data_IF_507676566085
#
_entry.id   IF_507676566085
#
_cell.length_a   1.000
_cell.length_b   1.000
_cell.length_c   1.000
_cell.angle_alpha   90.00
_cell.angle_beta   90.00
_cell.angle_gamma   90.00
#
_symmetry.space_group_name_H-M   'P 1'
#
loop_
_entity.id
_entity.type
_entity.pdbx_description
1 polymer ?
#
# COMPACT_ATOMS: atom_id res chain seq x y z
N UNK A 1 23.58 -17.13 -2.31
CA UNK A 1 23.04 -16.07 -1.51
C UNK A 1 22.01 -16.18 -1.09
N UNK A 2 22.58 -16.05 0.35
CA UNK A 2 21.15 -16.59 1.59
C UNK A 2 20.38 -15.15 1.62
N UNK A 3 19.16 -15.42 1.47
CA UNK A 3 18.08 -14.06 1.44
C UNK A 3 16.87 -14.12 2.38
N UNK A 4 17.02 -13.34 3.29
CA UNK A 4 15.76 -13.41 4.24
C UNK A 4 14.83 -12.32 3.83
N UNK A 5 13.79 -12.67 3.45
CA UNK A 5 12.63 -11.60 3.65
C UNK A 5 11.72 -11.52 4.99
N UNK A 6 11.21 -10.34 5.63
CA UNK A 6 10.54 -10.04 6.55
C UNK A 6 9.25 -9.31 6.10
N UNK A 7 8.26 -10.44 6.23
CA UNK A 7 7.07 -9.85 6.37
C UNK A 7 6.57 -10.41 4.50
N UNK A 8 5.02 -10.93 4.80
CA UNK A 8 4.44 -11.69 3.64
C UNK A 8 3.48 -10.39 2.83
N UNK A 9 3.25 -9.48 3.09
CA UNK A 9 2.77 -7.94 2.34
C UNK A 9 3.24 -8.20 0.97
N UNK A 10 2.18 -7.16 0.26
CA UNK A 10 2.73 -5.89 -1.17
C UNK A 10 4.06 -6.58 -1.86
N UNK A 11 4.97 -5.95 -0.73
CA UNK A 11 6.41 -5.96 -1.27
C UNK A 11 6.83 -6.90 -1.13
N UNK A 12 7.08 -7.79 0.08
CA UNK A 12 7.86 -9.24 0.51
C UNK A 12 7.46 -10.46 -0.26
N UNK A 13 6.29 -10.32 -0.51
CA UNK A 13 5.82 -11.77 -1.44
C UNK A 13 6.32 -11.33 -3.20
N UNK A 14 6.44 -9.99 -3.41
CA UNK A 14 6.86 -9.57 -4.85
C UNK A 14 8.46 -9.88 -4.60
N UNK A 15 8.94 -9.81 -3.66
CA UNK A 15 10.09 -10.08 -3.53
C UNK A 15 10.66 -11.57 -3.73
N UNK A 16 10.24 -12.45 -2.95
CA UNK A 16 10.12 -13.51 -2.93
C UNK A 16 10.07 -14.28 -4.22
N UNK A 17 8.60 -13.90 -5.19
CA UNK A 17 8.23 -14.00 -6.36
C UNK A 17 9.45 -13.97 -7.80
N UNK A 18 10.43 -12.96 -6.67
CA UNK A 18 11.38 -12.47 -8.10
C UNK A 18 12.91 -13.85 -7.51
N UNK A 19 12.96 -13.77 -6.28
CA UNK A 19 14.09 -14.43 -5.99
C UNK A 19 13.50 -16.43 -6.53
N UNK A 20 12.34 -16.63 -5.91
CA UNK A 20 11.57 -18.28 -5.90
C UNK A 20 12.30 -18.86 -4.37
N UNK A 21 13.00 -19.81 -4.54
CA UNK A 21 13.24 -20.87 -3.65
C UNK A 21 14.66 -20.63 -2.98
N UNK A 22 15.31 -19.23 -3.80
CA UNK A 22 16.81 -18.69 -3.35
C UNK A 22 16.65 -17.26 -1.63
N UNK A 23 15.09 -17.74 -1.53
CA UNK A 23 14.92 -16.73 -0.42
C UNK A 23 13.92 -17.24 0.67
N UNK A 24 14.41 -17.02 1.39
CA UNK A 24 13.47 -17.27 3.31
C UNK A 24 12.54 -16.13 3.15
N UNK A 25 11.19 -16.76 3.67
CA UNK A 25 10.30 -15.59 4.00
C UNK A 25 9.52 -15.87 5.04
N UNK A 26 9.67 -15.07 6.00
CA UNK A 26 9.18 -15.16 7.46
C UNK A 26 7.91 -13.92 7.55
N UNK A 27 7.18 -14.36 8.40
CA UNK A 27 6.07 -13.63 8.44
C UNK A 27 5.41 -13.65 9.97
N UNK A 28 4.50 -13.00 10.55
CA UNK A 28 3.63 -12.99 11.69
C UNK A 28 2.27 -13.97 11.63
N UNK A 29 1.94 -14.29 9.88
CA UNK A 29 1.06 -14.70 9.45
C UNK A 29 1.33 -15.26 8.13
N UNK A 30 0.61 -16.28 8.06
CA UNK A 30 0.67 -17.63 6.49
C UNK A 30 -0.14 -17.17 5.73
N UNK A 31 -0.83 -15.93 5.61
CA UNK A 31 -1.93 -15.29 4.76
C UNK A 31 -1.46 -14.41 4.08
N UNK A 32 -1.89 -14.03 3.08
CA UNK A 32 -1.72 -12.32 2.44
C UNK A 32 -3.35 -11.57 2.82
N UNK A 33 -3.51 -10.30 2.79
CA UNK A 33 -4.35 -9.85 2.86
C UNK A 33 -4.46 -8.96 1.53
N UNK A 34 -5.74 -8.59 0.79
CA UNK A 34 -5.48 -7.51 -0.17
C UNK A 34 -6.58 -6.08 0.26
N UNK A 35 -6.00 -5.63 0.64
CA UNK A 35 -6.42 -4.53 1.22
C UNK A 35 -7.64 -3.48 0.82
N UNK A 36 -7.60 -3.38 -0.69
CA UNK A 36 -8.56 -2.81 -1.13
C UNK A 36 -9.82 -3.67 -1.56
N UNK A 37 -9.66 -5.11 -1.54
CA UNK A 37 -10.97 -5.65 -1.15
C UNK A 37 -11.25 -5.71 0.27
N UNK A 38 -10.46 -5.73 1.13
CA UNK A 38 -10.80 -5.54 2.50
C UNK A 38 -11.77 -4.32 2.67
N UNK A 39 -11.31 -3.33 2.59
CA UNK A 39 -12.02 -2.05 2.95
C UNK A 39 -13.15 -1.98 2.35
N UNK A 40 -13.59 -2.64 1.00
CA UNK A 40 -14.89 -2.75 0.36
C UNK A 40 -15.77 -3.68 1.36
N UNK A 41 -14.90 -4.97 1.80
CA UNK A 41 -16.21 -6.02 3.19
C UNK A 41 -16.34 -5.13 4.09
N UNK A 42 -15.25 -4.02 4.69
CA UNK A 42 -15.52 -3.64 5.90
C UNK A 42 -16.97 -2.57 5.65
N UNK A 43 -16.80 -2.43 4.23
CA UNK A 43 -17.88 -1.27 4.13
C UNK A 43 -19.44 -1.50 3.12
N UNK A 44 -19.41 -3.61 4.21
CA UNK A 44 -20.60 -3.61 3.16
C UNK A 44 -20.53 -3.67 1.74
N UNK A 45 -20.08 -3.15 0.97
CA UNK A 45 -20.12 -2.79 -0.27
C UNK A 45 -19.90 -3.82 -1.32
N UNK A 46 -19.61 -5.02 -0.84
CA UNK A 46 -19.24 -6.66 -1.49
C UNK A 46 -18.69 -7.22 -0.56
N UNK A 47 -19.47 -8.61 -0.84
CA UNK A 47 -18.81 -9.90 0.04
C UNK A 47 -17.87 -10.61 -0.72
N UNK A 48 -16.64 -9.93 -1.19
CA UNK A 48 -15.88 -10.83 -1.99
C UNK A 48 -14.47 -11.23 -0.46
N UNK A 49 -13.77 -12.24 -1.63
CA UNK A 49 -12.31 -12.94 -0.34
C UNK A 49 -11.80 -12.38 -0.91
N UNK A 50 -10.64 -11.71 -0.21
CA UNK A 50 -9.93 -10.44 0.25
C UNK A 50 -8.39 -11.18 0.85
N UNK A 51 -8.79 -12.86 1.05
CA UNK A 51 -7.43 -13.27 1.91
C UNK A 51 -7.31 -14.55 0.73
N UNK A 52 -5.54 -15.20 1.21
CA UNK A 52 -4.90 -16.00 0.27
C UNK A 52 -4.19 -16.39 1.26
N UNK A 53 -4.32 -18.01 1.07
CA UNK A 53 -3.35 -18.68 2.44
C UNK A 53 -2.04 -18.69 1.77
N UNK A 54 -0.44 -18.78 2.43
CA UNK A 54 0.74 -18.99 1.67
C UNK A 54 1.76 -20.13 2.66
N UNK A 55 1.25 -20.94 2.13
CA UNK A 55 2.26 -22.28 2.53
C UNK A 55 3.70 -22.57 2.86
N UNK A 56 4.30 -21.59 1.91
CA UNK A 56 5.98 -21.22 1.88
C UNK A 56 6.11 -20.51 2.93
N UNK A 57 5.59 -19.70 3.47
CA UNK A 57 5.73 -18.78 4.27
C UNK A 57 6.03 -19.15 5.98
N UNK A 58 7.20 -19.11 6.42
CA UNK A 58 7.49 -19.43 7.67
C UNK A 58 6.68 -18.59 8.59
N UNK A 59 5.74 -19.07 9.56
CA UNK A 59 4.79 -18.16 10.90
C UNK A 59 5.55 -17.84 11.57
N UNK A 60 6.37 -16.81 12.01
CA UNK A 60 7.37 -16.46 12.76
C UNK A 60 7.17 -14.81 13.40
N UNK A 61 7.55 -14.14 14.68
CA UNK A 61 7.12 -12.86 15.11
C UNK A 61 8.19 -12.09 15.00
N UNK A 62 9.19 -11.41 14.63
CA UNK A 62 10.31 -11.04 15.07
C UNK A 62 10.42 -10.14 16.16
N UNK A 63 11.45 -10.54 16.76
CA UNK A 63 11.26 -9.16 18.20
C UNK A 63 12.36 -8.33 18.03
N UNK A 64 13.21 -8.80 17.58
CA UNK A 64 14.71 -8.48 17.40
C UNK A 64 15.41 -7.77 16.03
N UNK A 65 16.21 -7.11 15.71
CA UNK A 65 16.66 -7.11 13.91
C UNK A 65 18.05 -6.17 14.56
N UNK A 66 19.36 -6.70 13.21
CA UNK A 66 20.04 -5.12 13.54
C UNK A 66 20.42 -5.38 11.62
N UNK A 67 20.04 -4.57 11.49
CA UNK A 67 20.49 -4.11 10.07
C UNK A 67 21.73 -4.18 9.39
N UNK A 68 23.14 -3.55 10.02
CA UNK A 68 24.16 -3.60 9.58
C UNK A 68 25.15 -5.22 9.29
N UNK A 69 24.44 -5.64 10.74
CA UNK A 69 24.86 -7.00 10.68
C UNK A 69 24.12 -8.44 10.21
N UNK A 70 22.80 -7.36 9.52
CA UNK A 70 22.00 -8.32 8.97
C UNK A 70 21.45 -9.72 9.25
N UNK A 71 21.12 -9.63 10.71
CA UNK A 71 20.49 -10.95 11.50
C UNK A 71 19.14 -10.17 12.17
N UNK A 72 18.02 -11.17 12.02
CA UNK A 72 16.71 -10.93 12.92
C UNK A 72 16.70 -11.70 13.92
N UNK A 73 16.16 -11.69 14.87
CA UNK A 73 15.84 -12.69 16.19
C UNK A 73 14.46 -12.70 16.36
N UNK A 74 13.77 -13.96 16.21
CA UNK A 74 12.38 -14.18 16.49
C UNK A 74 12.12 -14.55 17.80
N UNK A 75 10.72 -14.69 18.28
CA UNK A 75 10.05 -14.51 19.48
C UNK A 75 10.16 -15.85 20.01
N UNK A 76 10.67 -16.70 19.31
CA UNK A 76 10.78 -18.08 20.00
C UNK A 76 12.56 -18.64 19.91
N UNK A 77 13.38 -17.35 19.74
CA UNK A 77 14.49 -17.18 20.05
C UNK A 77 15.90 -17.55 18.96
N UNK A 78 15.27 -18.05 17.88
CA UNK A 78 15.67 -18.02 16.95
C UNK A 78 16.38 -17.10 16.16
N UNK A 79 17.87 -17.17 16.01
CA UNK A 79 18.11 -15.97 15.20
C UNK A 79 18.82 -16.35 13.84
N UNK A 80 18.67 -15.40 12.95
CA UNK A 80 18.39 -16.27 11.50
C UNK A 80 19.55 -15.42 10.47
N UNK A 81 20.93 -15.08 10.54
CA UNK A 81 21.95 -14.54 9.76
C UNK A 81 21.61 -14.49 8.30
N UNK A 82 22.01 -13.72 7.73
CA UNK A 82 21.50 -13.70 6.20
C UNK A 82 22.68 -12.79 5.03
N UNK A 83 22.89 -12.76 4.10
CA UNK A 83 23.87 -12.41 2.82
C UNK A 83 22.75 -10.86 2.45
N UNK A 84 21.69 -11.19 2.73
CA UNK A 84 20.28 -10.05 2.02
C UNK A 84 19.31 -10.11 2.71
N UNK A 85 18.97 -9.00 3.76
CA UNK A 85 17.98 -8.69 4.62
C UNK A 85 17.10 -7.68 3.88
N UNK A 86 16.05 -8.04 3.71
CA UNK A 86 14.84 -7.25 2.99
C UNK A 86 13.47 -7.46 3.94
N UNK A 87 13.56 -5.54 4.21
CA UNK A 87 12.19 -5.68 5.52
C UNK A 87 11.20 -5.09 5.20
N UNK A 88 9.92 -6.07 4.79
CA UNK A 88 8.77 -5.51 3.84
C UNK A 88 7.52 -6.07 5.11
N UNK A 89 7.47 -5.88 6.17
CA UNK A 89 6.58 -5.68 7.18
C UNK A 89 5.26 -5.04 7.27
N UNK A 90 5.51 -3.65 6.39
CA UNK A 90 4.08 -3.20 6.26
C UNK A 90 4.18 -2.55 7.33
N UNK A 91 3.02 -1.91 7.37
CA UNK A 91 2.38 -1.01 8.37
C UNK A 91 1.03 -1.39 9.21
N UNK A 92 1.05 -1.38 10.57
CA UNK A 92 -0.46 -1.25 11.29
C UNK A 92 -1.62 -0.33 11.04
N UNK A 93 -2.64 -1.32 10.45
CA UNK A 93 -4.03 0.44 9.92
C UNK A 93 -4.84 -0.40 10.91
N UNK A 94 -4.67 -1.08 12.31
CA UNK A 94 -5.74 -1.31 13.28
C UNK A 94 -6.57 -0.01 13.65
N UNK A 95 -5.69 1.17 13.92
CA UNK A 95 -6.40 2.56 14.47
C UNK A 95 -7.34 3.20 12.68
N UNK A 96 -6.72 2.79 12.04
CA UNK A 96 -7.66 3.31 10.83
C UNK A 96 -9.12 2.28 10.52
N UNK A 97 -8.91 0.77 10.83
CA UNK A 97 -9.80 -0.16 10.71
C UNK A 97 -11.08 0.21 11.58
N UNK A 98 -10.42 0.00 12.89
CA UNK A 98 -11.40 0.71 14.06
C UNK A 98 -11.80 2.14 14.05
N UNK A 99 -11.30 3.07 13.08
CA UNK A 99 -11.78 4.62 12.67
C UNK A 99 -12.92 4.33 11.95
N UNK A 100 -12.80 3.82 10.87
CA UNK A 100 -13.39 3.26 9.85
C UNK A 100 -14.81 2.86 10.69
N UNK A 101 -14.88 1.67 11.37
CA UNK A 101 -15.66 1.34 12.20
C UNK A 101 -16.80 2.01 12.73
N UNK A 102 -16.14 3.41 13.22
CA UNK A 102 -16.66 4.09 14.09
C UNK A 102 -17.33 4.93 12.96
N UNK A 103 -16.74 5.56 12.09
CA UNK A 103 -17.68 5.96 11.08
C UNK A 103 -18.63 5.87 10.52
N UNK A 104 -18.84 4.13 10.30
CA UNK A 104 -19.85 3.70 9.75
C UNK A 104 -21.01 4.00 10.62
N UNK A 105 -21.16 4.63 11.70
CA UNK A 105 -22.07 4.26 12.80
C UNK A 105 -22.37 5.97 12.98
N UNK A 106 -22.33 7.13 12.04
CA UNK A 106 -22.19 8.49 11.93
C UNK A 106 -23.10 8.27 10.69
N UNK A 107 -24.17 9.20 10.82
CA UNK A 107 -24.78 9.56 9.28
C UNK A 107 -24.10 11.03 8.40
N UNK A 108 -23.45 11.91 9.43
CA UNK A 108 -23.06 13.16 8.76
C UNK A 108 -21.30 12.51 9.24
N UNK A 109 -20.47 12.78 8.28
CA UNK A 109 -19.22 12.72 8.21
C UNK A 109 -18.27 13.42 7.77
N UNK A 110 -17.37 14.21 8.17
CA UNK A 110 -15.92 15.37 8.35
C UNK A 110 -15.00 14.93 7.98
N UNK A 111 -14.67 14.15 6.83
CA UNK A 111 -13.63 13.55 7.02
C UNK A 111 -12.14 14.15 6.16
N UNK A 112 -10.96 14.05 7.15
CA UNK A 112 -9.72 14.64 6.87
C UNK A 112 -8.69 13.17 6.75
N UNK A 113 -7.63 13.98 7.10
CA UNK A 113 -6.75 12.71 7.42
C UNK A 113 -5.37 13.10 8.10
N UNK A 114 -4.68 12.53 8.48
CA UNK A 114 -3.20 12.78 9.50
C UNK A 114 -2.37 13.13 8.59
N UNK A 115 -1.85 12.28 7.58
CA UNK A 115 -0.51 11.98 6.86
C UNK A 115 -1.05 12.28 5.18
N UNK A 116 -0.54 12.79 4.91
CA UNK A 116 -0.77 13.38 3.38
C UNK A 116 -0.10 11.77 2.44
N UNK A 117 0.45 11.11 2.98
CA UNK A 117 1.05 9.93 2.39
C UNK A 117 0.17 9.32 1.92
N UNK A 118 -0.64 9.58 2.77
CA UNK A 118 -2.16 7.97 2.76
C UNK A 118 -3.53 8.86 2.60
N UNK A 119 -4.00 10.17 2.04
CA UNK A 119 -4.88 11.03 1.57
C UNK A 119 -5.62 10.21 0.60
N UNK A 120 -5.17 9.67 -0.17
CA UNK A 120 -5.81 8.20 -1.43
C UNK A 120 -7.03 7.34 -0.84
N UNK A 121 -6.28 7.25 0.48
CA UNK A 121 -7.50 6.25 1.33
C UNK A 121 -8.48 7.01 1.79
N UNK A 122 -8.16 8.23 2.47
CA UNK A 122 -9.21 8.72 2.74
C UNK A 122 -10.33 9.40 1.51
N UNK A 123 -9.37 10.10 0.56
CA UNK A 123 -10.13 10.14 -0.86
C UNK A 123 -11.34 8.86 -1.00
N UNK A 124 -10.93 7.79 -1.12
CA UNK A 124 -11.25 6.63 -1.17
C UNK A 124 -12.88 6.19 -0.58
N UNK A 125 -12.24 6.53 0.91
CA UNK A 125 -13.16 6.17 1.62
C UNK A 125 -14.56 7.60 1.54
N UNK A 126 -14.10 8.67 1.16
CA UNK A 126 -15.03 9.83 1.12
C UNK A 126 -16.43 9.46 0.14
N UNK A 127 -15.75 8.74 -1.32
CA UNK A 127 -16.40 8.68 -2.18
C UNK A 127 -17.06 7.20 -1.64
N UNK A 128 -16.46 5.77 -1.04
CA UNK A 128 -17.46 5.06 -0.66
C UNK A 128 -18.74 5.04 0.44
N UNK A 129 -17.99 5.65 1.27
CA UNK A 129 -19.26 6.55 2.60
C UNK A 129 -19.94 7.17 1.67
N UNK A 130 -19.99 8.05 0.74
CA UNK A 130 -21.06 8.81 -0.14
C UNK A 130 -21.76 7.28 -0.99
N UNK A 131 -21.44 6.94 -1.02
CA UNK A 131 -22.17 5.72 -2.40
C UNK A 131 -22.54 5.11 -1.31
N UNK A 132 -22.89 4.77 0.15
CA UNK A 132 -23.49 3.99 1.15
C UNK A 132 -24.38 5.06 1.10
N UNK A 133 -24.66 6.22 1.15
CA UNK A 133 -26.06 7.09 1.29
C UNK A 133 -25.47 8.09 2.67
N UNK A 134 -24.10 8.22 3.33
CA UNK A 134 -23.74 9.14 3.80
C UNK A 134 -23.76 10.22 3.73
N UNK A 135 -23.64 11.65 4.51
CA UNK A 135 -23.65 12.79 4.39
C UNK A 135 -22.05 13.11 4.41
N UNK A 136 -20.98 13.49 3.12
CA UNK A 136 -19.97 13.16 3.80
C UNK A 136 -19.49 14.82 2.79
N UNK A 137 -18.77 15.56 3.99
CA UNK A 137 -17.21 16.61 3.78
C UNK A 137 -16.13 15.89 3.78
N UNK A 138 -15.66 16.81 3.09
CA UNK A 138 -13.63 16.29 2.71
C UNK A 138 -12.62 17.50 2.51
N UNK A 139 -12.16 17.60 3.58
CA UNK A 139 -10.83 18.26 3.72
C UNK A 139 -9.29 17.64 3.41
N UNK A 140 -8.65 18.67 2.63
CA UNK A 140 -7.56 17.84 2.35
C UNK A 140 -7.03 18.30 0.78
N UNK A 141 -5.72 17.93 0.06
CA UNK A 141 -4.84 18.75 -0.69
C UNK A 141 -5.39 18.18 -2.13
N UNK A 142 -6.13 17.25 -2.13
CA UNK A 142 -7.04 16.66 -3.35
C UNK A 142 -5.94 15.56 -4.14
N UNK A 143 -4.63 15.15 -3.60
CA UNK A 143 -3.72 14.43 -4.13
C UNK A 143 -2.52 15.60 -4.71
N UNK A 144 -2.98 17.20 -4.70
CA UNK A 144 -2.36 18.35 -5.56
C UNK A 144 -0.97 18.13 -5.96
N UNK A 145 -0.13 17.24 -4.80
CA UNK A 145 1.10 16.68 -5.21
C UNK A 145 1.56 15.95 -6.10
N UNK A 146 0.48 15.34 -6.43
CA UNK A 146 1.03 14.48 -7.68
C UNK A 146 0.33 15.15 -9.08
N UNK A 147 0.11 16.56 -8.38
CA UNK A 147 -0.32 17.64 -10.07
C UNK A 147 -1.42 17.91 -10.17
N UNK A 148 -1.48 19.02 -10.86
CA UNK A 148 -3.03 20.15 -11.15
C UNK A 148 -3.82 19.26 -11.71
N UNK A 149 -3.75 18.35 -12.42
CA UNK A 149 -4.51 17.77 -13.21
C UNK A 149 -5.15 16.50 -12.36
N UNK A 150 -4.64 15.90 -11.74
CA UNK A 150 -4.99 14.92 -10.20
C UNK A 150 -6.30 15.35 -9.57
N UNK A 151 -5.57 16.93 -8.61
CA UNK A 151 -6.36 17.59 -8.32
C UNK A 151 -7.39 17.86 -8.55
N UNK A 152 -7.75 18.76 -9.84
CA UNK A 152 -8.95 19.03 -10.55
C UNK A 152 -9.56 17.93 -10.56
N UNK A 153 -9.12 17.09 -11.53
CA UNK A 153 -9.79 15.60 -11.54
C UNK A 153 -11.21 15.21 -10.15
N UNK A 154 -10.26 15.01 -8.98
CA UNK A 154 -10.88 14.78 -7.98
C UNK A 154 -11.87 15.50 -7.31
N UNK A 155 -11.51 17.06 -7.57
CA UNK A 155 -12.39 18.22 -7.25
C UNK A 155 -14.00 17.93 -8.02
N UNK A 156 -13.53 17.75 -8.92
CA UNK A 156 -14.53 17.47 -9.45
C UNK A 156 -15.35 16.36 -9.76
N UNK A 157 -14.91 15.23 -9.30
CA UNK A 157 -15.36 13.84 -9.08
C UNK A 157 -15.77 13.95 -7.62
N UNK A 158 -15.68 15.01 -6.47
CA UNK A 158 -16.55 15.05 -5.31
C UNK A 158 -17.39 15.59 -5.44
N UNK A 159 -17.63 16.84 -6.39
CA UNK A 159 -18.74 17.83 -6.59
C UNK A 159 -19.75 16.82 -7.46
N UNK A 160 -19.43 16.37 -8.33
CA UNK A 160 -20.40 15.24 -9.21
C UNK A 160 -21.28 14.45 -8.20
N UNK A 161 -20.13 13.80 -7.32
CA UNK A 161 -20.98 12.89 -5.82
C UNK A 161 -21.44 13.92 -5.08
N UNK A 162 -21.25 14.85 -4.84
CA UNK A 162 -22.21 15.83 -4.02
C UNK A 162 -21.40 15.75 -2.84
N UNK A 163 -20.05 15.20 -2.64
CA UNK A 163 -18.95 15.69 -1.42
C UNK A 163 -18.65 16.56 -1.40
N UNK A 164 -18.59 17.31 -0.01
CA UNK A 164 -18.83 18.73 0.22
C UNK A 164 -17.57 19.00 0.54
N UNK A 165 -16.57 20.33 0.00
CA UNK A 165 -15.20 20.28 -0.36
C UNK A 165 -15.08 21.32 1.29
N UNK A 166 -14.51 21.10 2.23
CA UNK A 166 -14.40 22.10 3.31
C UNK A 166 -12.82 22.17 3.68
N UNK A 167 -12.60 23.55 4.56
CA UNK A 167 -11.08 23.80 4.97
C UNK A 167 -10.62 23.31 5.89
N UNK A 168 -11.56 22.91 7.19
CA UNK A 168 -11.49 21.64 8.44
C UNK A 168 -12.83 20.44 8.65
N UNK A 169 -12.20 19.36 9.10
CA UNK A 169 -12.90 18.25 9.05
C UNK A 169 -12.83 17.89 11.12
N UNK A 170 -13.66 17.39 11.29
CA UNK A 170 -13.95 16.60 12.45
C UNK A 170 -13.13 15.30 12.68
N UNK A 171 -13.35 14.08 11.41
CA UNK A 171 -13.30 12.91 11.27
C UNK A 171 -11.73 12.47 10.60
N UNK A 172 -10.90 13.34 11.96
CA UNK A 172 -9.54 12.97 10.89
C UNK A 172 -8.76 11.24 10.84
N UNK A 173 -8.86 10.27 9.76
CA UNK A 173 -8.11 9.53 9.63
C UNK A 173 -6.73 9.42 9.91
N UNK A 174 -6.27 8.71 11.02
CA UNK A 174 -4.97 8.76 11.76
C UNK A 174 -4.09 7.63 10.65
N UNK A 175 -2.23 8.12 10.95
CA UNK A 175 -1.68 7.53 10.02
C UNK A 175 -1.77 5.85 10.52
N UNK A 176 -1.37 4.97 9.52
CA UNK A 176 -0.83 3.55 10.15
C UNK A 176 0.70 3.74 10.67
N UNK A 177 1.05 2.99 11.57
CA UNK A 177 2.26 2.86 12.21
C UNK A 177 3.03 1.63 11.93
N UNK A 178 4.72 1.84 11.91
CA UNK A 178 5.12 0.49 12.14
C UNK A 178 5.24 -0.69 12.80
N UNK A 179 4.34 -1.93 12.59
CA UNK A 179 4.92 -2.51 13.56
C UNK A 179 5.94 -2.62 14.49
N UNK A 180 5.63 -2.79 15.84
CA UNK A 180 7.34 -2.93 16.77
C UNK A 180 7.63 -4.25 16.12
N UNK A 181 8.98 -4.58 16.09
CA UNK A 181 10.19 -3.79 16.84
C UNK A 181 10.37 -2.68 15.49
N UNK A 182 9.78 -2.42 14.53
CA UNK A 182 10.25 -1.72 13.48
C UNK A 182 9.65 0.19 13.68
N UNK A 183 10.79 1.07 12.95
CA UNK A 183 10.04 2.14 12.86
C UNK A 183 9.73 2.16 10.76
N UNK A 184 9.71 3.32 10.59
CA UNK A 184 10.03 3.90 9.30
C UNK A 184 11.39 4.23 9.23
N UNK A 185 12.15 3.46 8.29
CA UNK A 185 13.23 3.98 7.66
C UNK A 185 13.36 5.43 6.20
N UNK A 186 14.53 5.55 6.70
CA UNK A 186 14.70 6.81 5.39
C UNK A 186 15.64 5.58 4.15
N UNK A 187 15.96 5.61 3.14
CA UNK A 187 16.14 5.03 1.80
C UNK A 187 17.02 5.51 1.07
N UNK A 188 18.00 5.35 0.55
CA UNK A 188 18.34 5.66 -0.80
C UNK A 188 17.92 5.30 -1.78
N UNK A 189 18.48 5.63 -3.01
CA UNK A 189 17.74 5.35 -4.49
C UNK A 189 17.91 3.98 -4.65
N UNK A 190 18.01 2.78 -4.15
CA UNK A 190 18.64 1.50 -4.10
C UNK A 190 17.86 1.15 -3.21
N UNK A 191 16.95 1.84 -2.43
CA UNK A 191 16.09 1.32 -1.33
C UNK A 191 16.63 0.38 -0.32
N UNK A 192 18.12 1.11 -0.22
CA UNK A 192 18.91 0.33 1.16
C UNK A 192 18.58 1.18 2.17
N UNK A 193 18.89 1.03 3.59
CA UNK A 193 19.45 1.61 5.15
C UNK A 193 20.12 0.13 5.49
N UNK A 194 21.19 0.90 6.66
CA UNK A 194 22.41 0.43 6.85
C UNK A 194 22.51 -1.07 6.43
N UNK A 195 22.76 -0.79 4.96
CA UNK A 195 23.01 -2.19 3.99
C UNK A 195 21.68 -3.19 4.14
N UNK A 196 20.75 -3.24 4.63
CA UNK A 196 19.67 -3.75 4.43
C UNK A 196 18.77 -3.17 3.56
N UNK A 197 18.05 -3.85 2.88
CA UNK A 197 16.70 -3.78 1.68
C UNK A 197 15.74 -2.96 3.05
N UNK A 198 15.00 -2.19 2.82
CA UNK A 198 13.51 -1.90 3.07
C UNK A 198 13.05 -1.32 2.50
N UNK A 199 11.36 -2.16 1.93
CA UNK A 199 10.48 -1.70 1.10
C UNK A 199 9.37 -1.79 1.26
N UNK A 200 8.37 -1.44 0.35
CA UNK A 200 6.55 -1.25 0.61
C UNK A 200 6.73 -0.33 1.72
N UNK A 201 5.33 -0.30 2.30
CA UNK A 201 5.04 0.60 3.36
C UNK A 201 6.17 1.20 4.59
N UNK A 202 7.29 0.17 4.54
CA UNK A 202 8.00 0.88 5.67
C UNK A 202 9.04 2.07 5.31
N UNK A 203 9.01 2.33 4.01
CA UNK A 203 9.68 3.22 3.32
C UNK A 203 8.92 4.36 3.84
N UNK A 204 9.83 5.35 4.85
CA UNK A 204 9.33 6.80 5.24
C UNK A 204 9.19 7.81 4.09
N UNK A 205 8.38 8.60 3.99
CA UNK A 205 8.38 9.45 2.81
C UNK A 205 7.44 9.03 1.58
N UNK A 206 6.73 7.93 1.49
CA UNK A 206 6.46 7.21 0.39
C UNK A 206 5.04 6.97 0.52
N UNK A 207 4.28 7.24 -0.51
CA UNK A 207 2.68 6.97 -0.41
C UNK A 207 2.83 5.01 -0.08
N UNK A 208 1.69 4.78 1.01
CA UNK A 208 1.27 3.36 1.21
C UNK A 208 0.70 3.21 0.33
N UNK A 209 1.21 2.89 -0.73
CA UNK A 209 0.09 1.96 -1.81
C UNK A 209 0.37 0.57 -2.28
N UNK A 210 -0.51 0.12 -2.57
CA UNK A 210 -0.31 -1.41 -3.14
C UNK A 210 0.86 -1.21 -3.79
N UNK A 211 0.30 -0.77 -5.40
CA UNK A 211 1.23 -0.97 -6.31
C UNK A 211 2.49 -0.59 -6.27
N UNK A 212 3.00 0.66 -5.28
CA UNK A 212 4.61 0.83 -5.57
C UNK A 212 4.79 -0.07 -4.50
N UNK A 213 4.26 -0.61 -3.44
CA UNK A 213 4.66 -1.60 -2.51
C UNK A 213 5.37 -2.83 -2.93
N UNK A 214 4.65 -3.69 -4.16
CA UNK A 214 4.85 -4.18 -4.90
C UNK A 214 5.98 -3.92 -5.94
N UNK A 215 5.98 -2.97 -6.57
CA UNK A 215 7.30 -2.69 -7.47
C UNK A 215 8.47 -2.37 -6.70
N UNK A 216 8.42 -1.86 -5.49
CA UNK A 216 9.55 -2.15 -4.73
C UNK A 216 10.33 -3.86 -4.02
N UNK A 217 9.13 -4.13 -4.37
CA UNK A 217 9.48 -5.75 -3.99
C UNK A 217 10.27 -6.22 -5.17
N UNK A 218 9.94 -5.62 -6.36
CA UNK A 218 9.89 -6.41 -7.57
C UNK A 218 11.32 -5.93 -8.02
N UNK A 219 11.49 -4.73 -8.19
CA UNK A 219 13.14 -3.87 -7.98
C UNK A 219 14.07 -4.74 -7.23
N UNK A 220 14.09 -5.18 -5.80
CA UNK A 220 15.12 -5.34 -5.02
C UNK A 220 15.14 -6.78 -5.19
N UNK A 221 14.40 -7.78 -5.71
CA UNK A 221 14.18 -8.99 -6.25
C UNK A 221 15.38 -9.20 -7.20
N UNK A 222 14.64 -8.08 -8.26
CA UNK A 222 15.56 -8.06 -9.83
C UNK A 222 17.33 -7.61 -9.32
N UNK A 223 17.31 -6.64 -7.90
CA UNK A 223 18.73 -5.95 -7.52
C UNK A 223 19.36 -7.23 -6.95
N UNK A 224 18.99 -7.97 -6.50
CA UNK A 224 19.83 -9.39 -5.73
C UNK A 224 20.12 -10.57 -6.39
N UNK A 225 18.87 -10.66 -7.42
CA UNK A 225 19.39 -11.58 -8.43
C UNK A 225 19.78 -11.77 -9.85
N UNK A 226 20.21 -10.21 -10.17
CA UNK A 226 20.92 -9.97 -11.42
C UNK A 226 21.95 -8.73 -11.15
N UNK A 227 22.31 -8.26 -10.10
CA UNK A 227 22.76 -7.42 -9.63
C UNK A 227 22.87 -6.38 -10.32
N UNK A 228 21.43 -5.27 -10.28
CA UNK A 228 21.06 -4.32 -10.99
C UNK A 228 21.27 -3.45 -10.87
N UNK A 229 22.52 -2.62 -11.19
CA UNK A 229 22.90 -1.19 -10.87
C UNK A 229 22.31 0.28 -11.12
N UNK A 230 20.84 -0.05 -11.67
CA UNK A 230 19.95 1.05 -11.75
C UNK A 230 19.17 1.50 -10.48
N UNK A 231 19.24 2.62 -10.20
CA UNK A 231 18.38 2.89 -9.11
C UNK A 231 16.74 2.69 -9.39
N UNK A 232 15.86 2.88 -8.24
CA UNK A 232 14.13 2.56 -8.23
C UNK A 232 13.92 3.69 -8.60
N UNK A 233 13.30 3.85 -10.07
CA UNK A 233 12.52 4.79 -10.25
C UNK A 233 10.59 4.86 -9.53
N UNK A 234 10.95 5.71 -8.68
CA UNK A 234 9.10 5.41 -7.79
C UNK A 234 8.46 6.80 -9.17
N UNK A 235 6.79 5.73 -9.20
CA UNK A 235 5.94 6.62 -9.71
C UNK A 235 4.58 6.10 -8.70
N UNK A 236 4.08 6.99 -8.50
CA UNK A 236 2.75 6.89 -7.95
C UNK A 236 1.31 6.54 -8.88
N UNK A 237 1.14 4.85 -8.44
CA UNK A 237 0.21 4.98 -9.53
C UNK A 237 -1.72 4.32 -8.64
N UNK A 238 -2.58 4.36 -8.78
CA UNK A 238 -3.62 4.15 -7.87
C UNK A 238 -4.81 4.04 -9.18
N UNK A 239 -6.25 3.54 -8.42
CA UNK A 239 -7.22 3.83 -8.81
C UNK A 239 -8.29 4.22 -7.73
N UNK A 240 -8.69 4.97 -8.04
CA UNK A 240 -9.92 5.90 -7.25
C UNK A 240 -11.62 5.42 -7.67
N UNK A 241 -12.11 4.78 -6.93
CA UNK A 241 -13.84 4.60 -7.23
C UNK A 241 -14.60 5.35 -6.83
N UNK A 242 -15.24 5.99 -7.97
CA UNK A 242 -16.23 6.48 -7.59
C UNK A 242 -17.88 6.12 -7.57
N UNK A 243 -17.44 4.97 -7.58
CA UNK A 243 -18.76 3.95 -7.17
C UNK A 243 -19.21 4.02 -8.51
N UNK A 244 -19.52 4.89 -9.74
CA UNK A 244 -19.97 4.96 -11.16
C UNK A 244 -18.58 4.73 -11.84
N UNK A 245 -17.21 5.23 -11.68
CA UNK A 245 -16.75 5.32 -12.69
C UNK A 245 -15.25 5.25 -11.92
N UNK A 246 -13.95 5.17 -12.36
CA UNK A 246 -12.84 5.44 -11.87
C UNK A 246 -11.41 6.19 -12.59
N UNK A 247 -10.89 6.74 -11.68
CA UNK A 247 -10.27 7.65 -11.94
C UNK A 247 -8.50 7.22 -11.63
N UNK A 248 -8.47 6.95 -12.77
CA UNK A 248 -6.67 6.21 -12.76
C UNK A 248 -5.54 7.16 -12.96
N UNK A 249 -5.02 7.35 -12.13
CA UNK A 249 -4.05 8.07 -11.67
C UNK A 249 -2.33 7.86 -11.72
N UNK A 250 -1.57 8.33 -12.91
CA UNK A 250 -0.20 7.81 -12.81
C UNK A 250 0.76 9.27 -12.46
N UNK A 251 1.32 9.27 -11.69
CA UNK A 251 2.06 10.29 -11.20
C UNK A 251 3.91 9.87 -10.73
N UNK A 252 4.93 11.08 -11.36
CA UNK A 252 5.93 11.04 -10.46
C UNK A 252 6.62 12.26 -9.84
N UNK A 253 5.54 13.01 -9.73
CA UNK A 253 5.67 14.66 -9.38
C UNK A 253 6.17 14.39 -8.19
N UNK A 254 5.53 13.87 -7.13
CA UNK A 254 5.48 13.34 -6.19
C UNK A 254 7.65 13.26 -6.15
N UNK A 255 8.05 13.14 -6.55
CA UNK A 255 9.42 12.58 -6.58
C UNK A 255 10.48 13.64 -7.35
N UNK A 256 9.74 14.92 -7.67
CA UNK A 256 10.34 15.68 -8.48
C UNK A 256 10.58 15.35 -10.25
N UNK A 257 9.43 14.48 -10.51
CA UNK A 257 9.54 14.12 -12.28
C UNK A 257 8.22 15.10 -12.77
N UNK A 258 8.06 14.82 -14.09
CA UNK A 258 7.16 15.89 -14.80
C UNK A 258 6.03 15.02 -15.70
N UNK A 259 5.76 14.03 -15.05
CA UNK A 259 4.86 13.10 -15.53
C UNK A 259 3.49 13.15 -14.59
N UNK A 260 2.36 13.25 -15.42
CA UNK A 260 1.18 13.52 -14.88
C UNK A 260 -0.02 12.87 -15.73
N UNK A 261 -0.45 11.81 -15.46
CA UNK A 261 -1.71 10.86 -16.26
C UNK A 261 -2.85 10.87 -15.37
N UNK A 262 -3.87 11.36 -15.97
CA UNK A 262 -5.61 10.99 -15.26
C UNK A 262 -6.46 10.64 -16.47
N UNK A 263 -7.10 9.40 -16.22
CA UNK A 263 -8.08 9.16 -16.55
C UNK A 263 -9.24 8.59 -16.12
N UNK A 264 -10.45 9.07 -16.50
CA UNK A 264 -11.64 8.35 -16.15
C UNK A 264 -12.17 7.71 -16.59
N UNK A 265 -12.65 6.57 -16.48
CA UNK A 265 -13.42 5.39 -17.32
C UNK A 265 -14.81 4.52 -16.13
N UNK A 266 -15.80 4.40 -17.34
CA UNK A 266 -16.44 2.84 -16.39
C UNK A 266 -15.62 1.77 -16.20
N UNK A 267 -14.96 1.38 -17.90
CA UNK A 267 -13.52 0.34 -17.74
C UNK A 267 -12.64 0.37 -16.58
N UNK A 268 -12.35 1.06 -16.15
CA UNK A 268 -11.36 1.31 -15.37
C UNK A 268 -12.03 0.87 -14.01
N UNK A 269 -13.31 0.68 -13.22
CA UNK A 269 -13.84 0.45 -12.52
C UNK A 269 -14.09 -1.26 -12.57
N UNK A 270 -14.17 -1.46 -13.74
CA UNK A 270 -14.24 -3.00 -13.97
C UNK A 270 -12.86 -3.74 -13.47
N UNK A 271 -11.82 -2.85 -14.14
CA UNK A 271 -10.14 -3.44 -13.97
C UNK A 271 -10.15 -3.15 -12.66
N UNK A 272 -10.33 -2.21 -11.92
CA UNK A 272 -10.09 -2.30 -10.32
C UNK A 272 -10.54 -3.93 -9.84
N UNK A 273 -11.73 -4.08 -10.30
CA UNK A 273 -12.35 -5.50 -9.89
C UNK A 273 -11.63 -6.63 -10.16
N UNK A 274 -11.25 -6.24 -11.49
CA UNK A 274 -10.22 -7.53 -11.82
C UNK A 274 -9.16 -7.74 -10.92
N UNK A 275 -8.70 -6.55 -10.91
CA UNK A 275 -7.01 -6.63 -10.49
C UNK A 275 -7.29 -7.23 -8.52
N UNK A 276 -8.56 -6.64 -7.85
CA UNK A 276 -8.87 -7.75 -6.26
C UNK A 276 -8.87 -8.66 -6.68
N UNK A 277 -9.24 -9.55 -7.73
CA UNK A 277 -9.98 -11.53 -7.89
C UNK A 277 -8.23 -11.72 -8.32
N UNK A 278 -7.74 -10.66 -9.25
CA UNK A 278 -6.50 -11.38 -9.59
C UNK A 278 -5.26 -11.55 -8.49
N UNK A 279 -5.24 -10.49 -8.04
CA UNK A 279 -4.07 -10.40 -7.23
C UNK A 279 -4.75 -10.96 -5.88
N UNK A 280 -5.75 -11.49 -5.01
CA UNK A 280 -6.15 -12.53 -4.22
C UNK A 280 -6.13 -14.23 -4.59
N UNK A 281 -6.16 -14.41 -5.84
CA UNK A 281 -6.07 -15.72 -6.64
C UNK A 281 -4.79 -16.13 -7.24
N UNK A 282 -3.43 -14.62 -7.27
CA UNK A 282 -2.35 -15.00 -7.59
C UNK A 282 -1.58 -14.89 -6.63
N UNK A 283 -2.08 -15.19 -4.97
CA UNK A 283 -1.23 -14.80 -3.51
C UNK A 283 -0.73 -13.64 -3.51
N UNK A 284 -1.42 -12.70 -4.33
CA UNK A 284 -0.59 -11.51 -4.05
C UNK A 284 0.75 -10.82 -5.35
N UNK A 285 0.83 -12.05 -6.21
CA UNK A 285 1.88 -11.89 -6.91
C UNK A 285 1.12 -10.46 -8.15
N UNK A 286 1.98 -10.04 -8.32
CA UNK A 286 2.02 -8.86 -9.48
C UNK A 286 1.82 -9.27 -10.90
N UNK A 287 2.75 -9.80 -11.57
CA UNK A 287 3.46 -10.23 -12.80
C UNK A 287 2.32 -9.97 -13.62
N UNK A 288 1.50 -9.76 -14.90
CA UNK A 288 1.51 -8.97 -15.97
C UNK A 288 1.35 -7.66 -15.01
N UNK A 289 0.73 -7.46 -14.78
CA UNK A 289 0.05 -5.73 -14.26
C UNK A 289 1.65 -5.51 -13.92
N UNK A 290 2.82 -5.73 -13.50
CA UNK A 290 3.71 -4.41 -13.93
C UNK A 290 4.32 -4.31 -15.16
N UNK A 291 4.01 -4.76 -16.47
CA UNK A 291 4.10 -4.44 -17.51
C UNK A 291 3.16 -3.03 -18.36
N UNK A 292 1.76 -2.61 -17.25
CA UNK A 292 0.72 -1.91 -17.81
C UNK A 292 1.48 -0.49 -17.39
#
# INVERSE_FOLDING_TARGET
>A
MKTTIVGAGYAGLNTYYTLGREAEIISDRDYFIFYTAYLRNLLNLEKNRYTSNLRFVRKTTVKDFDLKGKWIKTKEGTEINTENLVLAVGCDRNEQINFIGKLLEKEKISLGIENEEEEYLAIQLAFYLRKIGKDVSYCGNMLSSLGEKVGNAIIESMNNKKIKIMENCEDILPPCKPPHPFEFFPVNEFLQYKGAYIIGDLIKGFPKVGELAMRTGIYVGKRIRKNLNLPFKPVFINIIDTGDYAIHIRSDKLWGGNYESVKKSRLRAFMKRFIEKYYVYRKGKMGILYYL
#
